data_IF_661342082847
#
_entry.id   IF_661342082847
#
_cell.length_a   1.000
_cell.length_b   1.000
_cell.length_c   1.000
_cell.angle_alpha   90.00
_cell.angle_beta   90.00
_cell.angle_gamma   90.00
#
_symmetry.space_group_name_H-M   'P 1'
#
loop_
_entity.id
_entity.type
_entity.pdbx_description
1 polymer ?
#
# COMPACT_ATOMS: atom_id res chain seq x y z
N UNK A 1 0.69 33.55 -13.61
CA UNK A 1 1.65 33.19 -12.81
C UNK A 1 2.67 32.05 -13.69
N UNK A 2 3.61 32.35 -13.87
CA UNK A 2 4.67 31.57 -14.95
C UNK A 2 5.44 30.66 -14.32
N UNK A 3 5.58 29.23 -13.91
CA UNK A 3 6.60 28.30 -13.25
C UNK A 3 7.93 28.64 -14.03
N UNK A 4 8.80 29.23 -13.54
CA UNK A 4 10.22 29.42 -14.39
C UNK A 4 11.24 28.31 -14.25
N UNK A 5 11.14 27.79 -13.16
CA UNK A 5 11.98 26.39 -13.20
C UNK A 5 11.38 24.94 -12.62
N UNK A 6 10.46 24.57 -13.47
CA UNK A 6 9.61 23.56 -13.52
C UNK A 6 9.72 23.27 -15.17
N UNK A 7 10.01 22.08 -14.96
CA UNK A 7 9.59 21.36 -16.86
C UNK A 7 8.79 20.45 -16.12
N UNK A 8 7.68 20.68 -17.08
CA UNK A 8 6.80 19.27 -17.31
C UNK A 8 6.69 18.28 -18.47
N UNK A 9 7.24 17.43 -18.11
CA UNK A 9 7.19 16.09 -19.22
C UNK A 9 5.58 15.28 -19.37
N UNK A 10 5.62 14.65 -20.47
CA UNK A 10 4.13 14.52 -21.03
C UNK A 10 5.16 12.90 -21.55
N UNK A 11 4.00 12.27 -20.69
CA UNK A 11 4.25 10.77 -21.13
C UNK A 11 3.89 10.47 -21.71
N UNK A 12 4.16 8.79 -22.66
CA UNK A 12 3.31 8.45 -23.86
C UNK A 12 1.54 7.99 -23.40
N UNK A 13 0.75 7.78 -24.16
CA UNK A 13 -0.52 7.48 -23.96
C UNK A 13 -0.35 6.04 -23.32
N UNK A 14 -1.18 5.44 -22.64
CA UNK A 14 -1.17 4.51 -21.92
C UNK A 14 0.27 3.65 -21.44
N UNK A 15 0.97 4.27 -20.57
CA UNK A 15 2.41 4.35 -19.98
C UNK A 15 2.81 4.62 -18.59
N UNK A 16 1.05 5.20 -17.80
CA UNK A 16 0.79 5.33 -16.55
C UNK A 16 2.03 4.20 -15.67
N UNK A 17 1.07 3.17 -15.69
CA UNK A 17 1.53 2.45 -14.71
C UNK A 17 2.87 1.67 -14.84
N UNK A 18 3.74 1.74 -15.68
CA UNK A 18 5.00 1.68 -16.08
C UNK A 18 6.03 2.95 -15.89
N UNK A 19 5.29 3.98 -16.07
CA UNK A 19 6.12 5.05 -16.38
C UNK A 19 5.80 5.96 -15.10
N UNK A 20 4.72 6.27 -14.41
CA UNK A 20 4.25 7.14 -13.21
C UNK A 20 5.19 5.87 -12.09
N UNK A 21 5.78 6.86 -10.66
CA UNK A 21 6.38 5.94 -9.86
C UNK A 21 5.03 5.62 -8.60
N UNK A 22 3.75 6.89 -8.50
CA UNK A 22 3.01 6.40 -7.99
C UNK A 22 2.15 5.01 -7.92
N UNK A 23 2.11 4.85 -9.55
CA UNK A 23 1.33 3.48 -10.02
C UNK A 23 2.70 2.48 -10.04
N UNK A 24 3.72 3.00 -9.98
CA UNK A 24 4.66 1.62 -10.03
C UNK A 24 5.23 1.06 -8.59
N UNK A 25 4.39 1.51 -7.81
CA UNK A 25 4.52 0.80 -6.47
C UNK A 25 3.89 1.59 -5.03
N UNK A 26 4.71 2.83 -4.89
CA UNK A 26 4.21 3.71 -4.03
C UNK A 26 2.61 3.60 -3.92
N UNK A 27 1.33 3.55 -4.18
CA UNK A 27 0.39 3.70 -4.53
C UNK A 27 0.15 2.07 -3.71
N UNK A 28 0.65 1.24 -3.77
CA UNK A 28 0.52 -0.26 -3.53
C UNK A 28 1.23 -0.01 -2.06
N UNK A 29 2.71 0.28 -2.10
CA UNK A 29 3.11 -0.42 -0.69
C UNK A 29 2.23 0.73 0.73
N UNK A 30 1.74 1.96 -0.12
CA UNK A 30 0.89 2.60 1.24
C UNK A 30 -0.36 2.23 1.41
N UNK A 31 -1.29 2.06 0.62
CA UNK A 31 -2.22 0.86 0.90
C UNK A 31 -2.21 -0.40 1.88
N UNK A 32 -1.05 -1.31 1.10
CA UNK A 32 -0.98 -2.49 2.30
C UNK A 32 0.08 -2.00 3.48
N UNK A 33 0.51 -0.86 3.45
CA UNK A 33 0.44 -0.36 5.38
C UNK A 33 -0.88 0.27 6.05
N UNK A 34 -1.49 0.69 5.16
CA UNK A 34 -2.94 1.12 5.56
C UNK A 34 -3.61 0.28 5.82
N UNK A 35 -3.30 -1.15 5.40
CA UNK A 35 -4.68 -1.99 5.72
C UNK A 35 -4.33 -2.70 7.01
N UNK A 36 -3.01 -2.79 6.93
CA UNK A 36 -2.23 -3.57 8.40
C UNK A 36 -3.06 -2.55 9.71
N UNK A 37 -2.61 -1.14 9.57
CA UNK A 37 -2.95 -0.12 10.49
C UNK A 37 -4.66 -0.58 10.76
N UNK A 38 -5.75 -0.53 9.52
CA UNK A 38 -6.62 -1.03 9.77
C UNK A 38 -6.93 -2.10 10.47
N UNK A 39 -6.36 -3.21 10.10
CA UNK A 39 -6.56 -4.72 10.62
C UNK A 39 -6.01 -4.75 12.21
N UNK A 40 -5.31 -4.02 12.63
CA UNK A 40 -4.48 -3.38 14.22
C UNK A 40 -5.70 -3.01 14.96
N UNK A 41 -6.06 -1.99 14.30
CA UNK A 41 -7.34 -1.51 15.08
C UNK A 41 -8.53 -2.31 14.94
N UNK A 42 -8.80 -3.32 14.33
CA UNK A 42 -10.00 -3.97 14.09
C UNK A 42 -9.60 -4.83 15.63
N UNK A 43 -8.49 -5.52 15.13
CA UNK A 43 -8.13 -6.11 16.45
C UNK A 43 -8.67 -5.79 17.96
N UNK A 44 -7.41 -4.54 17.71
CA UNK A 44 -7.92 -3.95 19.03
C UNK A 44 -8.94 -3.48 19.50
N UNK A 45 -10.16 -3.09 18.75
CA UNK A 45 -11.63 -2.77 19.08
C UNK A 45 -12.35 -3.62 19.44
N UNK A 46 -11.90 -4.98 18.96
CA UNK A 46 -12.56 -6.13 19.07
C UNK A 46 -12.83 -7.07 20.14
N UNK A 47 -11.17 -6.78 20.62
CA UNK A 47 -10.77 -7.25 22.01
C UNK A 47 -11.03 -6.30 22.96
N UNK A 48 -11.60 -4.80 23.06
CA UNK A 48 -11.71 -4.10 24.16
C UNK A 48 -13.36 -4.17 23.89
N UNK A 49 -14.23 -4.46 23.14
CA UNK A 49 -15.83 -4.35 23.14
C UNK A 49 -16.08 -5.82 22.65
N UNK A 50 -17.26 -6.35 23.40
CA UNK A 50 -17.86 -7.77 22.34
C UNK A 50 -18.77 -7.59 22.28
N UNK A 51 -19.45 -6.24 21.97
CA UNK A 51 -20.28 -6.05 21.26
C UNK A 51 -20.36 -5.42 19.59
N UNK A 52 -18.77 -5.47 19.45
CA UNK A 52 -18.28 -4.67 18.35
C UNK A 52 -18.80 -6.01 17.25
N UNK A 53 -19.25 -5.62 16.08
CA UNK A 53 -19.62 -6.52 14.96
C UNK A 53 -18.42 -6.23 14.18
N UNK A 54 -18.23 -7.41 13.10
CA UNK A 54 -17.12 -7.88 12.40
C UNK A 54 -16.95 -6.26 11.17
N UNK A 55 -18.14 -5.98 10.69
CA UNK A 55 -17.97 -4.77 9.79
C UNK A 55 -17.82 -3.41 10.66
N UNK A 56 -18.50 -3.34 11.58
CA UNK A 56 -18.15 -2.08 12.54
C UNK A 56 -16.40 -2.01 13.15
N UNK A 57 -15.86 -3.07 13.33
CA UNK A 57 -14.58 -2.63 13.80
C UNK A 57 -13.36 -1.68 13.04
N UNK A 58 -13.85 -2.04 11.91
CA UNK A 58 -12.59 -1.71 10.95
C UNK A 58 -12.61 -0.27 10.50
N UNK A 59 -14.26 0.48 10.97
CA UNK A 59 -14.49 1.55 10.37
C UNK A 59 -13.95 2.76 11.24
N UNK A 60 -12.82 3.85 10.14
CA UNK A 60 -12.33 4.69 10.90
C UNK A 60 -12.96 5.86 10.72
N UNK A 61 -12.96 6.86 10.81
CA UNK A 61 -13.66 8.27 10.61
C UNK A 61 -11.92 9.43 10.06
N UNK A 62 -12.61 10.39 8.98
CA UNK A 62 -11.83 11.16 8.11
C UNK A 62 -10.28 11.63 9.04
N UNK A 63 -10.43 12.25 10.52
CA UNK A 63 -9.52 12.65 10.92
C UNK A 63 -8.20 11.44 11.30
N UNK A 64 -8.88 10.20 11.61
CA UNK A 64 -8.21 8.73 12.03
C UNK A 64 -7.29 8.77 10.38
N UNK A 65 -8.10 8.63 9.75
CA UNK A 65 -7.23 8.48 8.12
C UNK A 65 -6.67 9.12 7.43
N UNK A 66 -6.55 10.22 8.16
CA UNK A 66 -5.70 11.51 8.01
C UNK A 66 -4.35 11.57 9.12
N UNK A 67 -4.43 11.50 10.04
CA UNK A 67 -3.34 10.87 10.88
C UNK A 67 -2.56 9.62 10.18
N UNK A 68 -3.40 8.42 10.33
CA UNK A 68 -2.69 7.33 9.37
C UNK A 68 -1.73 7.84 8.43
N UNK A 69 -2.47 8.47 7.00
CA UNK A 69 -1.95 8.81 5.96
C UNK A 69 -0.58 9.70 6.23
N UNK A 70 -0.82 11.24 7.29
CA UNK A 70 0.70 11.35 7.56
C UNK A 70 1.58 10.66 8.56
N UNK A 71 1.33 9.57 8.82
CA UNK A 71 2.34 8.88 9.90
C UNK A 71 2.70 7.88 8.58
N UNK A 72 2.44 7.04 7.84
CA UNK A 72 2.96 6.54 6.84
C UNK A 72 3.72 6.86 6.25
N UNK A 73 3.12 8.15 5.50
CA UNK A 73 4.23 8.60 5.00
C UNK A 73 5.15 9.13 5.28
N UNK A 74 5.31 10.03 6.63
CA UNK A 74 6.53 10.17 7.25
C UNK A 74 7.54 9.21 7.71
N UNK A 75 6.70 7.91 7.96
CA UNK A 75 7.70 6.95 7.79
C UNK A 75 7.73 5.94 6.94
N UNK A 76 7.53 6.42 5.42
CA UNK A 76 8.04 5.15 4.30
C UNK A 76 9.74 6.18 4.20
N UNK A 77 10.50 5.38 3.92
CA UNK A 77 11.52 5.15 3.87
C UNK A 77 12.02 5.70 2.52
N UNK A 78 13.05 6.06 2.32
CA UNK A 78 13.45 6.77 0.73
C UNK A 78 14.00 6.23 -0.15
N UNK A 79 14.13 5.06 0.24
CA UNK A 79 14.51 3.62 -0.65
C UNK A 79 13.32 3.00 -1.26
N UNK A 80 12.05 3.05 -0.10
CA UNK A 80 11.02 2.69 -1.12
C UNK A 80 9.85 3.19 -1.93
N UNK A 81 10.48 4.75 -1.90
CA UNK A 81 10.37 5.70 -3.16
C UNK A 81 11.10 5.52 -4.05
N UNK A 82 12.36 5.23 -4.11
CA UNK A 82 13.54 5.76 -4.82
C UNK A 82 13.51 3.93 -5.71
N UNK A 83 12.69 3.12 -5.49
CA UNK A 83 12.95 1.92 -5.77
C UNK A 83 11.55 1.60 -6.80
N UNK A 84 10.21 2.69 -6.34
CA UNK A 84 9.30 3.01 -7.07
C UNK A 84 9.42 3.42 -8.42
N UNK A 85 10.85 4.19 -8.12
CA UNK A 85 11.42 5.23 -9.32
C UNK A 85 12.15 4.49 -9.91
N UNK A 86 13.59 3.77 -9.52
CA UNK A 86 13.50 2.38 -10.36
C UNK A 86 13.25 1.80 -11.71
N UNK A 87 11.75 1.14 -10.50
CA UNK A 87 10.83 0.70 -12.08
C UNK A 87 10.55 1.33 -12.78
N UNK A 88 10.57 2.61 -12.82
CA UNK A 88 10.20 3.43 -14.40
C UNK A 88 10.93 3.39 -15.02
N UNK A 89 12.59 3.27 -14.57
CA UNK A 89 13.31 3.73 -15.89
C UNK A 89 13.88 4.94 -15.68
N UNK A 90 13.58 5.44 -14.64
CA UNK A 90 13.97 7.01 -14.77
C UNK A 90 14.92 7.72 -13.64
N UNK A 91 15.25 6.69 -12.52
CA UNK A 91 16.11 6.80 -11.45
C UNK A 91 17.17 5.54 -11.59
N UNK A 92 18.55 6.05 -11.54
CA UNK A 92 19.47 5.10 -11.20
C UNK A 92 19.63 4.58 -9.83
N UNK A 93 20.03 3.16 -9.62
CA UNK A 93 19.84 2.58 -8.52
C UNK A 93 21.08 3.80 -7.74
N UNK A 94 20.39 3.28 -6.29
CA UNK A 94 20.72 4.06 -5.07
C UNK A 94 22.33 3.39 -4.75
N UNK A 95 23.59 4.37 -4.79
CA UNK A 95 25.04 4.18 -4.61
C UNK A 95 24.87 2.96 -3.42
N UNK A 96 25.50 2.07 -3.68
CA UNK A 96 25.54 1.03 -1.65
C UNK A 96 24.02 0.37 -1.68
N UNK A 97 23.35 -0.13 -2.74
CA UNK A 97 22.40 -1.05 -2.38
C UNK A 97 23.37 -1.91 -3.74
N UNK A 98 24.61 -2.72 -3.26
CA UNK A 98 24.55 -3.51 -4.64
C UNK A 98 23.54 -4.94 -4.44
N UNK A 99 23.14 -4.56 -5.87
CA UNK A 99 21.94 -5.77 -5.72
C UNK A 99 22.61 -7.13 -5.90
N UNK A 100 21.94 -8.14 -4.94
CA UNK A 100 22.33 -9.37 -5.43
C UNK A 100 21.64 -9.29 -6.36
N UNK A 101 22.23 -10.17 -7.72
CA UNK A 101 21.85 -10.66 -8.39
C UNK A 101 20.78 -11.85 -8.26
N UNK A 102 19.58 -11.79 -8.19
CA UNK A 102 18.67 -12.61 -8.22
C UNK A 102 17.81 -12.47 -9.29
N UNK A 103 18.26 -13.55 -10.00
CA UNK A 103 17.33 -14.76 -10.37
C UNK A 103 16.32 -14.90 -9.39
N UNK A 104 15.61 -14.11 -8.85
CA UNK A 104 14.14 -14.21 -8.08
C UNK A 104 13.20 -15.08 -9.71
N UNK A 105 13.17 -15.98 -9.82
CA UNK A 105 11.54 -16.16 -10.58
C UNK A 105 10.77 -15.68 -9.54
N UNK A 106 10.35 -14.45 -10.68
CA UNK A 106 9.00 -13.96 -9.97
C UNK A 106 8.21 -15.30 -10.45
N UNK A 107 8.34 -16.05 -9.21
CA UNK A 107 6.65 -16.66 -8.68
C UNK A 107 6.04 -15.49 -8.57
N UNK A 108 5.51 -15.26 -9.09
CA UNK A 108 4.46 -14.60 -9.24
C UNK A 108 3.54 -14.86 -7.90
N UNK A 109 3.70 -13.78 -7.29
CA UNK A 109 2.89 -14.08 -5.77
C UNK A 109 1.33 -14.14 -6.66
N UNK A 110 0.55 -15.22 -7.09
CA UNK A 110 -1.14 -14.76 -7.35
C UNK A 110 -1.26 -13.67 -6.15
N UNK A 111 -1.40 -13.08 -6.89
CA UNK A 111 -2.35 -12.00 -6.00
C UNK A 111 -3.85 -13.20 -6.12
N UNK A 112 -3.73 -14.48 -5.51
CA UNK A 112 -4.87 -15.15 -5.02
C UNK A 112 -5.72 -13.50 -4.18
N UNK A 113 -6.92 -14.18 -4.39
CA UNK A 113 -7.82 -12.48 -4.45
C UNK A 113 -7.86 -13.34 -2.95
N UNK A 114 -6.76 -12.32 -2.33
CA UNK A 114 -7.01 -11.96 -0.64
C UNK A 114 -7.90 -11.99 0.04
N UNK A 115 -8.22 -10.18 -0.91
CA UNK A 115 -9.46 -10.14 -0.49
C UNK A 115 -11.21 -11.22 -0.63
N UNK A 116 -10.63 -11.96 -1.26
CA UNK A 116 -11.75 -13.44 -1.25
C UNK A 116 -11.62 -13.66 -0.56
N UNK A 117 -10.37 -14.62 0.37
CA UNK A 117 -9.87 -15.20 1.21
C UNK A 117 -10.21 -14.71 2.21
N UNK A 118 -10.10 -13.24 2.72
CA UNK A 118 -10.59 -12.66 3.77
C UNK A 118 -11.60 -12.59 3.61
N UNK A 119 -12.30 -12.23 2.84
CA UNK A 119 -13.76 -12.01 3.01
C UNK A 119 -14.64 -13.53 3.24
N UNK A 120 -13.99 -14.64 3.29
CA UNK A 120 -14.31 -15.65 3.34
C UNK A 120 -14.07 -16.23 4.65
N UNK A 121 -12.88 -15.90 5.30
CA UNK A 121 -12.79 -15.71 6.31
C UNK A 121 -13.49 -14.69 7.48
N UNK A 122 -14.21 -13.89 7.00
CA UNK A 122 -14.90 -13.27 7.72
C UNK A 122 -16.14 -13.55 7.82
N UNK A 123 -16.54 -13.92 6.68
CA UNK A 123 -17.61 -14.64 6.54
C UNK A 123 -17.71 -16.12 7.08
N UNK A 124 -16.86 -16.77 7.48
CA UNK A 124 -16.60 -18.19 8.02
C UNK A 124 -16.57 -17.80 9.63
N UNK A 125 -16.40 -16.46 9.87
CA UNK A 125 -16.23 -15.85 11.29
C UNK A 125 -17.51 -15.42 11.61
N UNK A 126 -18.38 -14.28 10.91
CA UNK A 126 -19.71 -14.39 10.81
C UNK A 126 -20.91 -15.14 10.93
N UNK A 127 -20.28 -16.90 10.63
CA UNK A 127 -21.34 -17.71 10.45
C UNK A 127 -20.73 -18.46 11.75
N UNK A 128 -19.72 -17.89 12.73
CA UNK A 128 -19.31 -18.99 13.98
C UNK A 128 -20.22 -17.73 15.32
N UNK A 129 -21.53 -17.91 15.39
CA UNK A 129 -22.03 -17.74 17.03
C UNK A 129 -23.48 -18.21 16.90
N UNK A 130 -23.39 -18.95 18.22
CA UNK A 130 -24.29 -20.00 18.48
C UNK A 130 -25.14 -21.22 18.12
#
# INVERSE_FOLDING_TARGET
MVLTNIKVQKLPANTTTYLQPLDAGVIASFKARFRSLQIDHGIERFEADANVNGQSAYKIDQLQAMQWSSLLWSSTEAKTVAHCWQNTGFATPLRGNDEPDEDSEDEGVEEGDTDGEIVDLMLKVASISL
#
